data_IF_145583291861
#
_entry.id   IF_145583291861
#
_cell.length_a   1.000
_cell.length_b   1.000
_cell.length_c   1.000
_cell.angle_alpha   90.00
_cell.angle_beta   90.00
_cell.angle_gamma   90.00
#
_symmetry.space_group_name_H-M   'P 1'
#
loop_
_entity.id
_entity.type
_entity.pdbx_description
1 polymer ?
#
# COMPACT_ATOMS: atom_id res chain seq x y z
N UNK A 1 -6.79 1.16 -8.66
CA UNK A 1 -8.06 1.03 -8.58
C UNK A 1 -8.08 0.66 -7.05
N UNK A 2 -9.03 1.05 -6.60
CA UNK A 2 -9.47 0.35 -4.98
C UNK A 2 -10.14 -0.55 -4.90
N UNK A 3 -9.63 -1.93 -3.86
CA UNK A 3 -10.22 -3.03 -4.22
C UNK A 3 -11.98 -3.16 -3.08
N UNK A 4 -11.61 -1.78 -2.49
CA UNK A 4 -13.26 -1.21 -1.82
C UNK A 4 -13.85 -1.03 -2.46
N UNK A 5 -14.06 -0.62 -3.54
CA UNK A 5 -14.89 0.17 -4.53
C UNK A 5 -15.48 -1.02 -5.20
N UNK A 6 -15.13 -2.60 -5.34
CA UNK A 6 -15.52 -3.35 -6.01
C UNK A 6 -16.85 -4.00 -5.46
N UNK A 7 -17.86 -4.28 -5.95
CA UNK A 7 -18.85 -5.30 -5.85
C UNK A 7 -18.55 -6.74 -6.51
N UNK A 8 -17.89 -7.68 -5.40
CA UNK A 8 -17.46 -9.14 -5.45
C UNK A 8 -18.46 -9.96 -6.19
N UNK A 9 -19.95 -9.21 -6.51
CA UNK A 9 -20.74 -10.16 -7.01
C UNK A 9 -20.72 -10.15 -8.59
N UNK A 10 -19.93 -8.94 -9.17
CA UNK A 10 -19.83 -8.38 -10.36
C UNK A 10 -18.49 -8.74 -11.07
N UNK A 11 -18.15 -9.72 -11.96
CA UNK A 11 -17.31 -9.84 -12.63
C UNK A 11 -15.51 -9.15 -12.35
N UNK A 12 -15.03 -9.57 -12.21
CA UNK A 12 -13.28 -8.95 -12.55
C UNK A 12 -13.75 -8.01 -13.85
N UNK A 13 -13.68 -8.56 -14.79
CA UNK A 13 -13.38 -8.09 -16.36
C UNK A 13 -14.28 -6.73 -16.25
N UNK A 14 -15.25 -7.23 -15.93
CA UNK A 14 -16.99 -5.85 -16.16
C UNK A 14 -16.24 -4.62 -15.30
N UNK A 15 -15.81 -5.15 -14.21
CA UNK A 15 -15.55 -4.23 -12.87
C UNK A 15 -14.12 -3.11 -13.59
N UNK A 16 -13.08 -3.82 -13.98
CA UNK A 16 -11.78 -3.02 -14.74
C UNK A 16 -12.16 -3.12 -15.93
N UNK A 17 -13.44 -2.99 -16.65
CA UNK A 17 -13.91 -1.90 -18.19
C UNK A 17 -14.26 -1.10 -17.58
N UNK A 18 -15.17 -0.79 -16.25
CA UNK A 18 -16.00 0.10 -15.65
C UNK A 18 -14.53 0.95 -15.11
N UNK A 19 -13.51 0.67 -14.82
CA UNK A 19 -12.39 1.32 -13.70
C UNK A 19 -11.91 2.19 -14.98
N UNK A 20 -11.35 1.60 -16.19
CA UNK A 20 -10.75 1.79 -17.23
C UNK A 20 -11.18 3.37 -17.94
N UNK A 21 -13.56 3.00 -17.97
CA UNK A 21 -14.10 3.69 -18.64
C UNK A 21 -14.17 4.75 -18.27
N UNK A 22 -14.72 4.55 -16.24
CA UNK A 22 -15.51 6.02 -15.55
C UNK A 22 -14.03 6.88 -14.59
N UNK A 23 -13.16 6.02 -14.30
CA UNK A 23 -11.66 7.03 -13.94
C UNK A 23 -10.91 7.46 -14.54
N UNK A 24 -10.15 6.72 -15.86
CA UNK A 24 -9.35 6.90 -16.92
C UNK A 24 -9.90 6.95 -17.95
N UNK A 25 -10.79 7.16 -18.40
CA UNK A 25 -11.59 8.11 -19.43
C UNK A 25 -11.43 7.11 -20.83
N UNK A 26 -10.89 5.82 -20.84
CA UNK A 26 -10.54 5.16 -21.76
C UNK A 26 -12.20 4.81 -22.40
N UNK A 27 -12.29 4.93 -23.44
CA UNK A 27 -13.34 4.19 -24.63
C UNK A 27 -13.60 3.50 -24.09
N UNK A 28 -15.30 3.00 -23.69
CA UNK A 28 -15.65 0.93 -23.37
C UNK A 28 -14.93 0.26 -24.67
N UNK A 29 -14.92 0.32 -25.66
CA UNK A 29 -14.83 -0.56 -26.86
C UNK A 29 -13.29 -1.13 -26.66
N UNK A 30 -12.47 -0.28 -26.79
CA UNK A 30 -10.81 0.20 -26.15
C UNK A 30 -10.45 -0.62 -25.03
N UNK A 31 -11.61 -0.51 -24.03
CA UNK A 31 -11.16 -0.91 -22.49
C UNK A 31 -11.58 -2.42 -22.65
N UNK A 32 -12.50 -3.00 -22.90
CA UNK A 32 -13.05 -3.83 -23.16
C UNK A 32 -11.68 -5.06 -24.35
N UNK A 33 -11.73 -4.49 -25.08
CA UNK A 33 -10.11 -4.95 -26.07
C UNK A 33 -9.13 -5.00 -25.71
N UNK A 34 -8.63 -4.33 -24.41
CA UNK A 34 -7.87 -4.43 -23.47
C UNK A 34 -8.09 -5.60 -22.38
N UNK A 35 -8.60 -5.43 -21.71
CA UNK A 35 -9.35 -6.32 -20.58
C UNK A 35 -9.51 -8.21 -21.43
N UNK A 36 -10.25 -8.07 -22.26
CA UNK A 36 -10.53 -9.41 -22.14
C UNK A 36 -9.21 -10.57 -22.79
N UNK A 37 -8.29 -9.98 -23.62
CA UNK A 37 -7.03 -10.67 -24.15
C UNK A 37 -6.35 -10.68 -22.83
N UNK A 38 -6.73 -9.62 -21.42
CA UNK A 38 -5.51 -9.69 -20.82
C UNK A 38 -4.30 -8.50 -21.10
N UNK A 39 -4.31 -7.90 -21.53
CA UNK A 39 -3.56 -6.88 -22.12
C UNK A 39 -2.71 -5.64 -20.78
N UNK A 40 -3.99 -6.00 -19.82
CA UNK A 40 -3.77 -4.70 -18.78
C UNK A 40 -3.27 -5.77 -17.75
N UNK A 41 -2.49 -5.20 -17.22
CA UNK A 41 -1.54 -5.49 -15.41
C UNK A 41 -2.45 -4.75 -14.35
N UNK A 42 -3.11 -5.42 -13.47
CA UNK A 42 -3.95 -4.16 -12.60
C UNK A 42 -3.27 -4.37 -11.68
N UNK A 43 -3.09 -3.42 -10.69
CA UNK A 43 -2.47 -2.82 -9.52
C UNK A 43 -3.73 -2.95 -8.32
N UNK A 44 -4.29 -3.77 -7.72
CA UNK A 44 -5.53 -3.48 -6.85
C UNK A 44 -4.89 -3.19 -5.39
N UNK A 45 -5.52 -1.69 -5.09
CA UNK A 45 -4.91 -1.71 -3.80
C UNK A 45 -6.09 -1.66 -2.84
N UNK A 46 -5.62 -2.14 -1.62
CA UNK A 46 -6.52 -2.02 -0.48
C UNK A 46 -7.18 -3.21 -0.20
N UNK A 47 -6.89 -4.44 0.03
CA UNK A 47 -7.75 -5.57 0.29
C UNK A 47 -7.72 -5.50 1.79
N UNK A 48 -7.42 -4.74 2.62
CA UNK A 48 -7.23 -4.54 4.26
C UNK A 48 -8.68 -3.76 4.27
N UNK A 49 -8.94 -2.67 2.87
CA UNK A 49 -10.12 -1.83 3.13
C UNK A 49 -11.50 -2.45 3.02
N UNK A 50 -11.74 -3.59 2.24
CA UNK A 50 -12.98 -3.94 2.02
C UNK A 50 -13.77 -4.46 3.23
N UNK A 51 -13.06 -4.33 4.10
CA UNK A 51 -14.02 -5.21 5.42
C UNK A 51 -13.60 -3.81 6.22
N UNK A 52 -14.82 -3.31 7.33
CA UNK A 52 -14.31 -2.54 8.61
C UNK A 52 -13.51 -3.09 9.75
N UNK A 53 -13.83 -5.03 9.58
CA UNK A 53 -13.23 -5.16 10.83
C UNK A 53 -12.81 -7.20 10.39
N UNK A 54 -11.90 -7.32 9.73
CA UNK A 54 -11.58 -8.41 9.07
C UNK A 54 -11.68 -9.78 10.12
N UNK A 55 -11.87 -9.27 11.17
CA UNK A 55 -11.70 -10.30 12.29
C UNK A 55 -13.53 -11.36 12.66
N UNK A 56 -14.61 -10.47 12.17
CA UNK A 56 -15.90 -10.38 12.82
C UNK A 56 -16.38 -11.85 11.78
N UNK A 57 -17.73 -12.66 11.93
CA UNK A 57 -18.35 -13.72 11.80
C UNK A 57 -19.23 -13.28 10.47
N UNK A 58 -19.14 -12.00 10.00
CA UNK A 58 -20.19 -11.60 9.39
C UNK A 58 -19.75 -11.52 7.51
N UNK A 59 -20.23 -11.42 6.89
CA UNK A 59 -20.01 -11.44 5.28
C UNK A 59 -19.12 -10.32 4.63
N UNK A 60 -17.83 -10.68 5.19
CA UNK A 60 -16.64 -10.82 4.93
C UNK A 60 -16.36 -10.24 3.08
N UNK A 61 -15.68 -9.10 2.91
CA UNK A 61 -15.67 -9.09 1.41
C UNK A 61 -14.33 -9.55 0.58
N UNK A 62 -13.64 -9.22 1.57
CA UNK A 62 -11.82 -9.19 1.56
C UNK A 62 -11.89 -10.85 0.75
N UNK A 63 -12.26 -12.02 1.67
CA UNK A 63 -12.35 -13.23 1.03
C UNK A 63 -12.84 -13.77 -0.16
N UNK A 64 -14.41 -13.09 -0.03
CA UNK A 64 -14.91 -13.25 -1.36
C UNK A 64 -14.18 -12.75 -2.81
N UNK A 65 -13.79 -11.25 -2.56
CA UNK A 65 -12.66 -10.82 -3.31
C UNK A 65 -11.77 -12.01 -3.74
N UNK A 66 -10.51 -12.63 -2.73
CA UNK A 66 -9.59 -13.25 -2.93
C UNK A 66 -10.23 -14.42 -3.69
N UNK A 67 -11.32 -15.11 -3.33
CA UNK A 67 -11.76 -16.31 -4.36
C UNK A 67 -12.53 -15.89 -5.70
N UNK A 68 -13.22 -14.72 -5.99
CA UNK A 68 -13.60 -14.58 -7.33
C UNK A 68 -11.87 -14.25 -8.09
N UNK A 69 -11.15 -13.44 -7.54
CA UNK A 69 -9.72 -13.38 -8.03
C UNK A 69 -8.85 -14.88 -8.81
N UNK A 70 -9.27 -15.68 -7.75
CA UNK A 70 -8.53 -17.08 -7.73
C UNK A 70 -9.61 -17.63 -9.11
N UNK A 71 -10.63 -17.75 -9.04
CA UNK A 71 -11.59 -17.95 -9.68
C UNK A 71 -11.26 -17.40 -11.60
N UNK A 72 -10.99 -16.41 -11.47
CA UNK A 72 -11.13 -15.36 -12.97
C UNK A 72 -9.41 -15.96 -13.67
N UNK A 73 -8.25 -16.44 -12.45
CA UNK A 73 -7.35 -16.54 -12.76
C UNK A 73 -7.24 -18.40 -13.30
N UNK A 74 -8.09 -19.26 -12.65
CA UNK A 74 -8.34 -20.35 -12.78
C UNK A 74 -8.82 -20.49 -14.35
N UNK A 75 -10.07 -19.68 -14.52
CA UNK A 75 -10.88 -19.90 -15.86
C UNK A 75 -10.30 -19.59 -16.86
N UNK A 76 -9.12 -18.65 -17.45
CA UNK A 76 -8.51 -18.22 -18.09
C UNK A 76 -7.19 -18.15 -18.10
N UNK A 77 -6.06 -18.54 -19.23
CA UNK A 77 -4.83 -17.98 -18.82
C UNK A 77 -4.61 -16.14 -18.70
N UNK A 78 -5.31 -15.62 -17.65
CA UNK A 78 -5.09 -13.87 -17.71
C UNK A 78 -3.87 -13.73 -17.33
N UNK A 79 -3.82 -11.62 -17.44
CA UNK A 79 -2.81 -10.93 -17.14
C UNK A 79 -2.26 -11.21 -15.42
N UNK A 80 -1.27 -11.47 -14.98
CA UNK A 80 -0.67 -11.26 -13.44
C UNK A 80 -1.02 -9.74 -13.14
N UNK A 81 -1.57 -10.26 -11.86
CA UNK A 81 -2.42 -9.09 -10.91
C UNK A 81 -1.16 -8.59 -9.80
N UNK A 82 -1.27 -7.56 -9.58
CA UNK A 82 -1.04 -6.99 -7.78
C UNK A 82 -2.12 -6.69 -7.29
N UNK A 83 -2.04 -7.20 -5.77
CA UNK A 83 -2.61 -7.09 -5.02
C UNK A 83 -1.93 -6.76 -3.88
N UNK A 84 -2.22 -5.26 -3.15
CA UNK A 84 -1.84 -4.31 -1.86
C UNK A 84 -2.73 -4.69 -0.34
N UNK A 85 -2.08 -4.77 0.39
CA UNK A 85 -2.44 -4.74 1.31
C UNK A 85 -1.73 -4.28 2.69
N UNK A 86 -2.31 -3.95 4.20
CA UNK A 86 -1.48 -3.99 5.09
C UNK A 86 -1.12 -5.26 5.75
N UNK A 87 0.26 -5.48 6.11
CA UNK A 87 0.78 -6.93 6.49
C UNK A 87 -0.26 -7.69 7.51
N UNK A 88 -1.03 -6.41 8.46
CA UNK A 88 -1.24 -7.32 9.94
C UNK A 88 -2.66 -7.84 9.43
N UNK A 89 -3.03 -7.13 8.32
CA UNK A 89 -4.18 -7.68 7.36
C UNK A 89 -4.33 -9.09 7.33
N UNK A 90 -3.14 -9.23 6.18
CA UNK A 90 -3.06 -10.31 5.09
C UNK A 90 -2.73 -11.67 5.95
N UNK A 91 -1.76 -11.20 7.30
CA UNK A 91 -1.67 -12.24 8.29
C UNK A 91 -3.18 -12.78 8.90
N UNK A 92 -3.74 -11.89 9.35
CA UNK A 92 -4.99 -12.51 9.64
C UNK A 92 -6.20 -13.20 8.29
N UNK A 93 -6.07 -12.58 7.64
CA UNK A 93 -6.72 -12.94 6.18
C UNK A 93 -6.72 -14.43 5.55
N UNK A 94 -5.04 -14.32 5.68
CA UNK A 94 -4.30 -15.73 5.26
C UNK A 94 -4.74 -17.08 6.00
N UNK A 95 -4.65 -17.17 6.96
CA UNK A 95 -5.79 -17.96 8.10
C UNK A 95 -6.68 -18.69 7.31
N UNK A 96 -7.68 -17.64 6.70
CA UNK A 96 -9.06 -18.06 5.81
C UNK A 96 -9.15 -18.35 4.12
N UNK A 97 -8.65 -17.16 3.52
CA UNK A 97 -8.56 -17.06 2.17
C UNK A 97 -7.32 -16.45 1.78
N UNK A 98 -6.63 -16.76 0.62
CA UNK A 98 -5.64 -16.41 0.19
C UNK A 98 -5.47 -16.66 -1.46
N UNK A 99 -4.34 -15.34 -2.40
CA UNK A 99 -4.53 -15.95 -3.52
C UNK A 99 -3.70 -17.24 -3.98
N UNK A 100 -4.26 -17.92 -4.64
CA UNK A 100 -3.50 -19.21 -5.43
C UNK A 100 -2.37 -18.63 -6.39
N UNK A 101 -1.15 -19.46 -6.90
CA UNK A 101 -0.14 -19.15 -7.69
C UNK A 101 0.62 -17.70 -7.63
N UNK A 102 0.24 -17.29 -5.97
CA UNK A 102 0.98 -15.76 -5.60
C UNK A 102 2.28 -15.74 -5.13
N UNK A 103 3.03 -15.17 -5.30
CA UNK A 103 3.95 -14.49 -4.58
C UNK A 103 3.26 -13.32 -3.65
N UNK A 104 4.27 -13.62 -2.33
CA UNK A 104 3.95 -12.44 -0.94
C UNK A 104 5.17 -11.79 -1.25
N UNK A 105 4.97 -10.30 -1.16
CA UNK A 105 6.03 -9.16 -1.50
C UNK A 105 5.71 -8.36 0.17
N UNK A 106 6.62 -8.33 0.97
CA UNK A 106 6.59 -7.69 2.09
C UNK A 106 7.47 -6.44 2.18
N UNK A 107 6.92 -5.40 2.51
CA UNK A 107 7.55 -4.04 2.14
C UNK A 107 9.06 -4.03 3.63
N UNK A 108 9.99 -4.20 3.74
CA UNK A 108 10.87 -3.77 4.31
C UNK A 108 10.72 -2.38 4.67
N UNK A 109 11.04 -2.03 6.70
CA UNK A 109 11.13 -0.60 6.68
C UNK A 109 12.31 -0.18 5.99
N UNK A 110 12.17 1.46 5.49
CA UNK A 110 13.36 2.03 5.25
C UNK A 110 14.53 2.21 6.35
N UNK A 111 16.17 2.03 6.04
CA UNK A 111 17.05 1.73 6.25
C UNK A 111 17.48 3.35 6.59
N UNK A 112 18.32 3.15 7.82
CA UNK A 112 18.73 4.92 8.02
C UNK A 112 19.67 5.71 6.46
N UNK A 113 20.67 4.85 6.02
CA UNK A 113 21.45 5.17 5.37
C UNK A 113 20.28 5.50 3.87
N UNK A 114 19.12 4.66 3.44
CA UNK A 114 18.49 4.65 2.61
C UNK A 114 17.47 6.39 2.59
N UNK A 115 17.19 6.59 4.30
CA UNK A 115 16.83 7.73 4.57
C UNK A 115 17.94 8.83 4.30
N UNK A 116 19.29 8.86 5.03
CA UNK A 116 20.18 9.94 4.20
C UNK A 116 20.26 9.74 2.78
N UNK A 117 20.30 9.38 2.18
CA UNK A 117 20.09 8.92 0.74
C UNK A 117 19.57 9.74 -0.13
N UNK A 118 18.09 9.49 0.48
CA UNK A 118 17.04 9.84 0.41
C UNK A 118 17.01 11.48 0.05
N UNK A 119 16.98 11.97 1.35
CA UNK A 119 17.10 13.67 2.10
C UNK A 119 18.37 14.09 1.43
N UNK A 120 19.41 13.49 1.17
CA UNK A 120 20.44 14.34 0.51
C UNK A 120 20.29 14.30 -1.40
N UNK A 121 19.13 13.60 -1.65
CA UNK A 121 18.84 13.43 -3.53
C UNK A 121 17.66 14.53 -3.28
N UNK A 122 16.68 14.79 -2.25
CA UNK A 122 15.16 15.33 -2.73
C UNK A 122 15.28 16.51 -2.03
N UNK A 123 15.95 16.62 -0.44
CA UNK A 123 15.85 17.78 0.27
C UNK A 123 16.43 19.22 -0.50
N UNK A 124 15.50 20.27 -0.57
CA UNK A 124 15.84 21.59 -1.01
C UNK A 124 17.17 21.99 -0.52
N UNK A 125 17.71 21.91 0.98
CA UNK A 125 18.50 22.52 1.28
C UNK A 125 18.79 21.57 2.73
N UNK A 126 19.67 20.20 2.47
CA UNK A 126 19.84 18.82 3.07
C UNK A 126 20.86 18.90 4.21
N UNK A 127 21.77 19.59 4.23
CA UNK A 127 22.45 20.26 5.53
C UNK A 127 21.42 20.63 6.54
N UNK A 128 20.51 21.00 6.30
CA UNK A 128 19.74 21.22 7.33
C UNK A 128 19.04 20.70 7.99
N UNK A 129 18.48 19.30 7.69
CA UNK A 129 18.63 17.93 8.07
C UNK A 129 19.37 16.85 8.01
N UNK A 130 20.52 17.24 8.41
CA UNK A 130 21.73 16.66 9.17
C UNK A 130 21.15 15.80 10.68
N UNK A 131 21.11 16.87 11.76
CA UNK A 131 20.98 16.25 12.66
C UNK A 131 19.72 15.03 13.16
N UNK A 132 18.20 14.99 11.89
CA UNK A 132 17.85 14.51 11.72
C UNK A 132 17.58 13.43 11.27
N UNK A 133 18.24 13.14 10.52
CA UNK A 133 19.14 12.28 9.62
C UNK A 133 19.85 11.27 10.32
N UNK A 134 20.77 12.14 10.82
CA UNK A 134 21.85 10.79 11.50
C UNK A 134 21.78 10.21 12.51
N UNK A 135 20.45 10.94 13.66
CA UNK A 135 19.61 10.42 14.92
C UNK A 135 19.13 9.18 14.90
N UNK A 136 19.01 8.55 13.68
CA UNK A 136 17.95 6.79 13.42
C UNK A 136 19.57 5.82 13.76
N UNK A 137 20.63 6.27 13.31
CA UNK A 137 22.13 5.63 13.54
C UNK A 137 22.73 5.71 14.48
N UNK A 138 22.86 6.79 15.48
CA UNK A 138 23.22 6.77 16.86
C UNK A 138 21.67 6.40 17.99
N UNK A 139 20.67 6.33 17.49
CA UNK A 139 19.40 5.53 18.24
C UNK A 139 18.96 4.92 17.51
N UNK A 140 19.15 3.41 16.99
CA UNK A 140 18.48 3.08 15.91
C UNK A 140 16.83 2.65 16.82
N UNK A 141 16.56 2.55 17.76
CA UNK A 141 15.47 2.58 18.30
C UNK A 141 14.63 3.49 19.12
N UNK A 142 14.92 4.53 18.51
CA UNK A 142 14.70 5.89 18.89
C UNK A 142 13.32 6.27 18.40
N UNK A 143 12.51 7.26 18.74
CA UNK A 143 11.54 7.71 18.03
C UNK A 143 11.70 8.02 16.62
N UNK A 144 12.62 8.91 16.06
CA UNK A 144 13.22 9.40 14.81
C UNK A 144 13.49 8.34 14.28
N UNK A 145 14.19 6.96 14.70
CA UNK A 145 14.39 5.89 13.42
C UNK A 145 12.92 5.30 13.21
N UNK A 146 11.86 4.92 13.79
CA UNK A 146 10.69 4.94 13.62
C UNK A 146 9.62 5.78 12.73
N UNK A 147 9.78 6.55 13.42
CA UNK A 147 9.25 7.78 12.17
C UNK A 147 9.85 7.95 10.70
N UNK A 148 10.94 7.60 10.32
CA UNK A 148 11.81 7.61 9.17
C UNK A 148 11.82 6.23 8.60
N UNK A 149 11.61 5.69 9.19
CA UNK A 149 11.60 3.82 8.62
C UNK A 149 10.56 3.90 7.76
N UNK A 150 9.15 4.85 7.89
CA UNK A 150 8.32 4.61 6.81
C UNK A 150 8.69 5.55 5.64
N UNK A 151 8.32 5.21 4.33
CA UNK A 151 8.61 6.04 3.00
C UNK A 151 7.88 7.25 2.99
N UNK A 152 6.27 6.89 3.28
CA UNK A 152 5.48 8.08 3.44
C UNK A 152 5.68 9.79 3.98
N UNK A 153 6.66 9.21 5.35
CA UNK A 153 7.02 10.34 6.34
C UNK A 153 8.61 10.79 5.73
N UNK A 154 8.88 10.51 4.57
CA UNK A 154 9.82 11.15 3.98
C UNK A 154 9.76 12.29 3.39
N UNK A 155 8.49 12.21 2.81
CA UNK A 155 8.23 12.89 1.81
C UNK A 155 7.06 13.88 2.30
N UNK A 156 6.25 13.82 4.14
CA UNK A 156 5.43 14.94 3.82
C UNK A 156 5.87 16.43 4.53
N UNK A 157 4.94 16.70 4.81
CA UNK A 157 4.92 18.62 5.36
C UNK A 157 5.55 18.56 7.30
N UNK A 158 4.49 16.94 7.69
CA UNK A 158 5.45 16.79 9.05
C UNK A 158 6.43 16.72 9.67
N UNK A 159 7.67 15.90 8.25
CA UNK A 159 8.87 16.30 8.63
C UNK A 159 9.38 17.63 9.22
N UNK A 160 8.97 18.50 8.69
CA UNK A 160 9.41 19.78 9.42
C UNK A 160 9.37 20.22 10.55
N UNK A 161 7.91 19.68 10.72
CA UNK A 161 7.64 19.62 12.45
C UNK A 161 8.74 18.61 13.34
N UNK A 162 8.88 17.37 12.79
CA UNK A 162 9.43 17.06 13.64
C UNK A 162 11.00 17.44 13.34
N UNK A 163 11.77 17.97 12.46
CA UNK A 163 12.88 18.29 12.37
C UNK A 163 12.97 19.41 12.84
N UNK A 164 11.78 20.65 13.56
CA UNK A 164 11.96 21.64 13.92
C UNK A 164 11.72 21.28 15.69
N UNK A 165 11.01 20.48 16.08
CA UNK A 165 11.16 19.62 17.31
C UNK A 165 12.32 19.02 17.93
N UNK A 166 12.81 18.48 16.91
CA UNK A 166 14.15 17.97 17.54
C UNK A 166 15.32 19.41 17.61
N UNK A 167 15.52 20.13 16.29
CA UNK A 167 15.77 21.24 16.71
C UNK A 167 15.94 22.19 18.08
N UNK A 168 14.62 22.02 18.93
CA UNK A 168 14.06 22.48 19.53
C UNK A 168 14.00 21.78 21.10
N UNK A 169 14.97 20.70 20.94
CA UNK A 169 14.78 19.69 21.97
C UNK A 169 13.32 19.32 23.06
N UNK A 170 12.34 19.68 22.28
CA UNK A 170 10.59 19.16 22.27
C UNK A 170 10.72 18.19 21.54
N UNK A 171 10.79 16.96 22.61
CA UNK A 171 10.05 15.62 22.41
C UNK A 171 8.55 15.25 22.67
N UNK A 172 7.74 16.09 22.19
CA UNK A 172 6.46 16.41 22.92
C UNK A 172 5.74 14.64 21.60
N UNK A 173 5.31 13.81 22.24
CA UNK A 173 4.85 13.16 21.99
C UNK A 173 3.99 12.99 20.74
N UNK A 174 4.95 11.90 19.61
CA UNK A 174 4.28 11.74 18.52
C UNK A 174 2.90 10.89 18.40
N UNK A 175 2.39 11.03 17.83
CA UNK A 175 1.01 9.58 18.28
C UNK A 175 1.94 8.30 17.47
N UNK A 176 1.27 7.46 18.29
CA UNK A 176 1.47 6.24 18.15
C UNK A 176 -0.04 5.50 17.55
N UNK A 177 0.11 5.23 16.31
CA UNK A 177 -1.07 4.79 15.59
C UNK A 177 0.25 3.35 15.11
N UNK A 178 -0.25 2.64 16.07
CA UNK A 178 0.04 0.95 15.02
C UNK A 178 -0.81 0.53 13.59
N UNK A 179 0.27 0.92 12.64
CA UNK A 179 0.14 0.14 11.46
C UNK A 179 0.28 -1.32 11.60
#
# INVERSE_FOLDING_TARGET
MNLADWNTNQPLDTWLTEELTDTYQVNRTTATLLIDPGCVRPVLNGLDEMDADIGTTGSCRAPAALAALNESHASRHKAPLVVTCRTAAYDILAKRARLLDAARIDLSPVTAEQTQSFVAARAPNPQQWQPVVDDPQRNPQGPPAHVMSTPWLLTGDELWHVAEATRRGFVRKLFCERL
#
